data_IF_076440933810
#
_entry.id   IF_076440933810
#
_cell.length_a   1.000
_cell.length_b   1.000
_cell.length_c   1.000
_cell.angle_alpha   90.00
_cell.angle_beta   90.00
_cell.angle_gamma   90.00
#
_symmetry.space_group_name_H-M   'P 1'
#
loop_
_entity.id
_entity.type
_entity.pdbx_description
1 polymer ?
#
# COMPACT_ATOMS: atom_id res chain seq x y z
N UNK A 1 24.94 -14.49 -7.33
CA UNK A 1 24.59 -13.56 -7.14
C UNK A 1 23.34 -13.09 -6.94
N UNK A 2 22.41 -12.87 -5.72
CA UNK A 2 21.26 -12.39 -6.46
C UNK A 2 20.82 -11.16 -6.61
N UNK A 3 19.98 -10.89 -7.24
CA UNK A 3 19.61 -9.88 -7.62
C UNK A 3 18.87 -9.45 -6.27
N UNK A 4 19.64 -7.91 -6.40
CA UNK A 4 18.76 -6.82 -4.90
C UNK A 4 17.28 -6.62 -5.58
N UNK A 5 16.15 -6.96 -5.54
CA UNK A 5 15.34 -6.82 -5.85
C UNK A 5 15.03 -5.81 -5.44
N UNK A 6 14.95 -4.53 -6.57
CA UNK A 6 15.00 -3.24 -6.36
C UNK A 6 13.56 -2.55 -6.27
N UNK A 7 13.39 -2.34 -4.55
CA UNK A 7 12.54 -2.10 -3.84
C UNK A 7 12.15 -1.09 -4.26
N UNK A 8 10.98 -0.86 -5.27
CA UNK A 8 10.48 0.20 -5.98
C UNK A 8 9.48 1.52 -4.58
N UNK A 9 10.49 1.47 -3.85
CA UNK A 9 9.51 2.37 -2.65
C UNK A 9 10.01 4.13 -2.59
N UNK A 10 9.00 4.85 -2.23
CA UNK A 10 8.78 6.32 -2.76
C UNK A 10 8.50 6.97 -0.92
N UNK A 11 9.69 7.65 -0.48
CA UNK A 11 9.41 8.31 0.59
C UNK A 11 8.03 9.06 0.60
N UNK A 12 7.78 9.26 1.40
CA UNK A 12 6.27 10.21 1.57
C UNK A 12 6.40 11.62 2.34
N UNK A 13 7.17 11.11 3.94
CA UNK A 13 6.85 11.73 4.83
C UNK A 13 8.45 12.47 5.09
N UNK A 14 9.01 13.35 6.25
CA UNK A 14 9.94 14.17 6.70
C UNK A 14 9.98 13.96 8.11
N UNK A 15 10.78 12.86 8.27
CA UNK A 15 11.34 12.74 9.78
C UNK A 15 11.78 13.37 10.18
N UNK A 16 11.64 13.70 11.65
CA UNK A 16 12.45 14.93 13.00
C UNK A 16 12.43 13.66 13.68
N UNK A 17 13.22 13.79 14.87
CA UNK A 17 13.60 12.89 15.52
C UNK A 17 13.72 13.80 17.16
N UNK A 18 13.01 13.25 17.86
CA UNK A 18 12.93 14.15 19.57
C UNK A 18 14.70 13.37 20.09
N UNK A 19 15.58 14.13 19.61
CA UNK A 19 16.82 13.42 20.45
C UNK A 19 17.23 14.08 22.14
N UNK A 20 17.09 12.71 22.62
CA UNK A 20 17.34 13.09 24.44
C UNK A 20 18.40 13.65 24.53
N UNK A 21 19.83 14.65 23.83
CA UNK A 21 20.77 14.81 24.46
C UNK A 21 20.60 16.25 23.62
N UNK A 22 20.53 16.60 22.09
CA UNK A 22 20.62 17.70 21.44
C UNK A 22 18.74 18.11 21.42
N UNK A 23 17.97 17.62 21.56
CA UNK A 23 16.16 17.82 21.92
C UNK A 23 15.88 17.67 20.14
N UNK A 24 14.83 18.38 19.34
CA UNK A 24 14.46 18.25 18.28
C UNK A 24 15.13 18.16 17.40
N UNK A 25 15.41 17.44 16.12
CA UNK A 25 16.34 17.68 14.49
C UNK A 25 15.54 17.05 13.72
N UNK A 26 16.16 17.24 12.37
CA UNK A 26 15.71 16.65 11.38
C UNK A 26 16.42 15.50 11.53
N UNK A 27 15.75 13.84 11.33
CA UNK A 27 16.30 12.88 11.14
C UNK A 27 17.09 13.00 9.63
N UNK A 28 18.44 12.11 9.88
CA UNK A 28 19.18 11.43 8.65
C UNK A 28 18.42 10.31 7.94
N UNK A 29 17.25 10.74 6.93
CA UNK A 29 16.82 9.75 6.31
C UNK A 29 17.62 9.66 4.84
N UNK A 30 17.28 9.11 4.04
CA UNK A 30 17.76 8.89 2.39
C UNK A 30 16.46 8.77 1.75
N UNK A 31 15.98 9.78 1.18
CA UNK A 31 14.99 10.25 0.43
C UNK A 31 15.27 9.37 -0.47
N UNK A 32 14.03 8.53 -0.92
CA UNK A 32 13.84 8.02 -2.55
C UNK A 32 12.94 7.64 -3.48
N UNK A 33 13.15 8.26 -4.24
CA UNK A 33 11.72 7.81 -5.34
C UNK A 33 12.29 6.68 -5.83
N UNK A 34 11.39 5.53 -6.31
CA UNK A 34 11.32 4.49 -7.30
C UNK A 34 12.98 4.08 -7.80
N UNK A 35 13.98 3.72 -6.82
CA UNK A 35 15.31 3.23 -6.69
C UNK A 35 16.13 4.67 -7.13
N UNK A 36 15.95 5.83 -7.67
CA UNK A 36 16.42 7.03 -7.24
C UNK A 36 16.69 7.45 -6.21
N UNK A 37 18.03 8.37 -5.77
CA UNK A 37 17.91 9.34 -4.48
C UNK A 37 17.75 10.79 -5.48
N UNK A 38 16.43 10.79 -4.98
CA UNK A 38 15.44 12.16 -5.09
C UNK A 38 14.61 12.60 -4.15
N UNK A 39 14.73 13.58 -4.15
CA UNK A 39 14.13 14.49 -2.37
C UNK A 39 12.44 14.46 -3.26
N UNK A 40 11.72 14.38 -2.09
CA UNK A 40 10.48 14.87 -1.91
C UNK A 40 9.86 16.14 -2.46
N UNK A 41 11.30 16.79 -2.15
CA UNK A 41 10.90 18.64 -2.54
C UNK A 41 11.14 17.99 -4.48
N UNK A 42 12.14 17.70 -4.67
CA UNK A 42 12.23 17.69 -6.28
C UNK A 42 11.21 16.72 -6.79
N UNK A 43 10.35 16.37 -6.66
CA UNK A 43 9.75 15.58 -6.96
C UNK A 43 8.32 16.35 -7.24
N UNK A 44 8.15 16.77 -5.74
CA UNK A 44 6.91 17.67 -5.63
C UNK A 44 6.78 18.81 -6.75
N UNK A 45 8.25 19.26 -6.69
CA UNK A 45 8.24 20.53 -8.11
C UNK A 45 7.99 19.67 -9.22
N UNK A 46 8.21 18.92 -9.56
CA UNK A 46 8.24 18.50 -10.92
C UNK A 46 6.60 17.86 -11.31
N UNK A 47 6.36 17.62 -10.04
CA UNK A 47 4.30 17.23 -10.15
C UNK A 47 3.62 18.28 -9.96
N UNK A 48 4.50 19.38 -9.76
CA UNK A 48 3.76 20.54 -10.01
C UNK A 48 3.72 21.41 -11.35
N UNK A 49 5.00 21.57 -11.59
CA UNK A 49 5.28 21.85 -13.01
C UNK A 49 5.37 21.51 -14.37
N UNK A 50 4.66 19.78 -14.16
CA UNK A 50 4.47 19.10 -15.11
C UNK A 50 3.19 19.64 -15.34
N UNK A 51 2.54 19.91 -16.54
CA UNK A 51 1.45 19.93 -17.37
C UNK A 51 1.07 18.55 -17.84
N UNK A 52 1.69 17.32 -17.57
CA UNK A 52 2.04 15.91 -18.80
C UNK A 52 3.01 15.63 -18.71
N UNK A 53 4.14 16.16 -18.12
CA UNK A 53 5.44 15.62 -17.84
C UNK A 53 5.22 14.26 -16.90
N UNK A 54 6.06 13.28 -17.19
CA UNK A 54 6.28 11.70 -16.37
C UNK A 54 7.31 12.08 -15.19
N UNK A 55 6.15 11.37 -13.92
CA UNK A 55 7.03 10.92 -12.89
C UNK A 55 8.75 10.57 -13.52
N UNK A 56 9.68 11.06 -12.69
CA UNK A 56 11.08 10.77 -13.48
C UNK A 56 11.36 9.70 -12.42
N UNK A 57 12.09 8.76 -13.30
CA UNK A 57 12.67 7.25 -12.83
C UNK A 57 11.70 6.28 -12.61
N UNK A 58 10.89 6.40 -12.74
CA UNK A 58 9.32 5.67 -13.42
C UNK A 58 9.59 5.16 -14.37
N UNK A 59 9.71 3.26 -14.87
CA UNK A 59 9.65 2.70 -16.10
C UNK A 59 9.11 2.12 -15.57
N UNK A 60 7.37 2.88 -16.36
CA UNK A 60 6.52 2.02 -16.58
C UNK A 60 5.97 0.85 -17.46
N UNK A 61 7.16 0.84 -18.45
CA UNK A 61 7.04 -0.77 -19.14
C UNK A 61 5.83 -1.82 -18.57
N UNK A 62 6.02 -1.88 -17.80
CA UNK A 62 5.36 -3.06 -17.10
C UNK A 62 3.94 -2.28 -16.48
N UNK A 63 3.78 -0.62 -15.99
CA UNK A 63 2.50 -0.26 -15.67
C UNK A 63 1.62 0.46 -16.31
N UNK A 64 0.60 0.56 -15.67
CA UNK A 64 -0.25 2.00 -16.32
C UNK A 64 0.25 2.92 -17.12
N UNK A 65 -0.32 3.04 -18.12
CA UNK A 65 0.37 4.41 -18.85
C UNK A 65 0.52 5.43 -17.89
N UNK A 66 2.05 6.19 -17.92
CA UNK A 66 2.49 7.20 -17.49
C UNK A 66 1.66 8.48 -17.22
N UNK A 67 0.98 8.75 -18.06
CA UNK A 67 -0.31 9.80 -17.86
C UNK A 67 -1.31 9.28 -16.72
N UNK A 68 -2.20 7.74 -16.42
CA UNK A 68 -2.74 7.51 -15.72
C UNK A 68 -2.12 7.19 -14.32
N UNK A 69 -0.74 6.68 -14.04
CA UNK A 69 0.00 6.59 -13.03
C UNK A 69 0.35 7.96 -12.60
N UNK A 70 0.43 9.24 -13.22
CA UNK A 70 0.28 10.26 -12.88
C UNK A 70 -0.79 11.28 -12.30
N UNK A 71 -1.76 11.00 -12.51
CA UNK A 71 -3.12 11.37 -12.73
C UNK A 71 -3.76 10.79 -11.17
N UNK A 72 -3.21 9.49 -10.78
CA UNK A 72 -3.23 8.84 -9.82
C UNK A 72 -2.82 9.56 -8.51
N UNK A 73 -1.59 10.09 -8.77
CA UNK A 73 -0.56 10.48 -7.96
C UNK A 73 -1.36 12.06 -7.22
N UNK A 74 -1.33 12.66 -8.35
CA UNK A 74 -2.05 14.08 -8.47
C UNK A 74 -3.44 13.90 -7.86
N UNK A 75 -3.92 12.86 -7.75
CA UNK A 75 -5.22 12.85 -6.91
C UNK A 75 -5.59 12.42 -5.56
N UNK A 76 -4.39 11.42 -5.04
CA UNK A 76 -4.27 11.30 -3.65
C UNK A 76 -3.73 12.65 -3.00
N UNK A 77 -4.29 12.61 -1.58
CA UNK A 77 -4.40 13.25 -0.82
C UNK A 77 -2.78 13.39 -0.14
N UNK A 78 -1.81 12.51 0.15
CA UNK A 78 -0.78 11.85 0.47
C UNK A 78 0.50 11.64 -0.61
N UNK A 79 -0.03 12.92 -1.49
CA UNK A 79 0.90 12.90 -2.93
C UNK A 79 2.45 13.84 -2.21
N UNK A 80 3.58 13.66 -3.41
CA UNK A 80 4.70 14.53 -2.89
C UNK A 80 4.97 16.06 -2.74
N UNK A 81 3.82 16.60 -3.71
CA UNK A 81 3.35 17.81 -3.52
C UNK A 81 2.67 18.60 -2.61
N UNK A 82 1.43 17.81 -2.10
CA UNK A 82 0.91 17.84 -0.52
C UNK A 82 2.05 17.68 0.58
N UNK A 83 2.42 16.69 0.50
CA UNK A 83 3.50 16.40 1.62
C UNK A 83 4.75 17.51 1.75
N UNK A 84 4.75 18.06 0.37
CA UNK A 84 6.03 19.49 0.85
C UNK A 84 4.59 20.85 1.65
N UNK A 85 3.94 21.01 1.41
CA UNK A 85 3.06 22.38 1.13
C UNK A 85 2.81 21.57 2.89
N UNK A 86 2.45 20.30 3.60
CA UNK A 86 2.10 20.11 5.05
C UNK A 86 3.68 19.91 5.21
N UNK A 87 4.70 20.40 5.03
CA UNK A 87 5.58 20.43 6.07
C UNK A 87 6.50 21.23 7.57
N UNK A 88 5.45 22.18 7.78
CA UNK A 88 5.18 22.48 8.85
C UNK A 88 4.52 21.87 9.98
N UNK A 89 5.33 21.34 11.09
CA UNK A 89 4.84 20.50 12.20
C UNK A 89 3.90 21.75 12.81
N UNK A 90 3.03 21.06 13.43
CA UNK A 90 2.36 20.81 14.69
C UNK A 90 2.99 21.75 16.11
N UNK A 91 2.84 22.38 16.38
CA UNK A 91 4.21 22.99 17.65
C UNK A 91 2.95 22.53 18.82
N UNK A 92 1.55 22.07 19.35
CA UNK A 92 1.60 20.99 20.52
C UNK A 92 2.08 19.71 20.10
N UNK A 93 1.93 19.50 19.19
CA UNK A 93 2.53 18.30 18.89
C UNK A 93 4.31 17.67 19.37
N UNK A 94 5.08 19.20 19.54
CA UNK A 94 6.47 19.23 19.31
C UNK A 94 6.76 19.50 20.95
N UNK A 95 5.55 19.80 22.03
CA UNK A 95 5.38 20.23 22.83
C UNK A 95 5.21 18.70 23.61
N UNK A 96 4.33 18.05 23.00
CA UNK A 96 3.98 16.42 23.67
C UNK A 96 4.90 15.31 23.16
N UNK A 97 5.68 16.00 21.66
CA UNK A 97 7.15 15.01 21.94
C UNK A 97 8.50 15.10 22.51
N UNK A 98 8.21 16.44 23.21
CA UNK A 98 9.05 16.67 24.36
C UNK A 98 9.08 15.94 25.71
N UNK A 99 8.16 14.87 25.89
CA UNK A 99 8.00 13.83 26.85
C UNK A 99 8.37 12.59 26.66
N UNK A 100 8.79 12.07 24.96
CA UNK A 100 8.94 10.45 24.48
C UNK A 100 10.55 11.11 23.71
N UNK A 101 11.75 11.24 24.58
CA UNK A 101 12.66 11.15 23.82
C UNK A 101 13.30 9.83 23.20
N UNK A 102 13.69 10.20 21.76
CA UNK A 102 13.52 8.80 21.04
C UNK A 102 12.55 9.06 19.72
N UNK A 103 11.46 9.93 20.12
CA UNK A 103 10.19 9.50 19.50
C UNK A 103 10.57 9.77 17.68
N UNK A 104 9.78 9.41 16.65
CA UNK A 104 10.01 10.15 15.35
C UNK A 104 8.94 11.49 15.23
N UNK A 105 9.29 12.43 14.96
CA UNK A 105 7.93 13.57 14.18
C UNK A 105 8.01 13.77 12.85
N UNK A 106 7.09 13.68 12.25
CA UNK A 106 6.36 13.94 10.96
C UNK A 106 5.17 14.18 10.51
N UNK A 107 4.51 14.67 9.33
CA UNK A 107 3.80 15.17 8.78
C UNK A 107 3.30 14.15 8.34
N UNK A 108 1.75 13.56 8.36
CA UNK A 108 1.37 12.20 7.59
C UNK A 108 -0.16 12.56 7.47
N UNK A 109 -0.80 11.79 6.43
CA UNK A 109 -2.19 11.92 6.65
C UNK A 109 -2.60 10.54 7.40
N UNK A 110 -3.76 10.58 8.37
CA UNK A 110 -4.26 10.01 9.20
C UNK A 110 -5.69 9.35 8.70
N UNK A 111 -6.07 8.04 8.44
CA UNK A 111 -7.21 7.75 8.32
C UNK A 111 -8.04 6.72 9.46
N UNK A 112 -9.02 7.23 10.09
CA UNK A 112 -10.37 5.87 10.77
C UNK A 112 -10.48 5.12 10.02
N UNK A 113 -10.26 3.72 10.04
CA UNK A 113 -10.80 2.06 9.08
C UNK A 113 -10.95 1.36 10.36
N UNK A 114 -11.81 0.00 9.88
CA UNK A 114 -11.29 -1.04 10.41
C UNK A 114 -11.03 -2.34 10.02
N UNK A 115 -10.84 -3.13 10.74
CA UNK A 115 -10.22 -3.96 10.32
C UNK A 115 -11.32 -5.85 10.29
N UNK A 116 -11.53 -6.19 8.98
CA UNK A 116 -12.18 -7.07 8.95
C UNK A 116 -11.54 -8.84 9.38
N UNK A 117 -11.98 -9.20 8.88
CA UNK A 117 -11.83 -10.69 8.91
C UNK A 117 -10.43 -11.33 8.46
N UNK A 118 -9.76 -12.56 9.38
CA UNK A 118 -8.83 -12.78 8.83
C UNK A 118 -8.90 -13.59 6.93
N UNK A 119 -8.10 -12.90 6.56
CA UNK A 119 -8.08 -13.37 4.53
C UNK A 119 -8.23 -14.66 5.02
N UNK A 120 -9.25 -15.61 4.45
CA UNK A 120 -9.19 -16.88 3.99
C UNK A 120 -8.82 -16.86 2.57
N UNK A 121 -7.54 -15.72 2.35
CA UNK A 121 -7.37 -15.88 0.53
C UNK A 121 -6.51 -17.36 0.59
N UNK A 122 -7.18 -18.28 0.44
CA UNK A 122 -6.29 -19.49 -0.77
C UNK A 122 -6.30 -18.71 -1.97
N UNK A 123 -4.90 -18.33 -2.05
CA UNK A 123 -4.53 -17.24 -2.94
C UNK A 123 -4.69 -18.47 -4.67
N UNK A 124 -5.95 -19.05 -4.48
CA UNK A 124 -6.25 -19.39 -5.85
C UNK A 124 -6.93 -18.06 -6.75
N UNK A 125 -5.81 -17.50 -7.66
CA UNK A 125 -6.46 -16.48 -8.22
C UNK A 125 -7.43 -16.28 -9.01
N UNK A 126 -8.96 -15.48 -8.17
CA UNK A 126 -9.97 -15.05 -9.37
C UNK A 126 -10.89 -15.41 -8.32
N UNK A 127 -11.63 -13.63 -8.75
CA UNK A 127 -13.02 -13.23 -8.37
C UNK A 127 -13.84 -14.25 -7.46
N UNK A 128 -14.42 -13.77 -6.43
CA UNK A 128 -15.41 -14.25 -5.35
C UNK A 128 -16.17 -15.19 -6.35
N UNK A 129 -15.94 -15.99 -6.61
CA UNK A 129 -17.05 -17.57 -7.47
C UNK A 129 -18.16 -17.76 -6.15
N UNK A 130 -19.81 -16.85 -5.97
CA UNK A 130 -20.66 -17.85 -5.02
C UNK A 130 -20.24 -18.97 -5.00
N UNK A 131 -20.83 -20.11 -3.64
CA UNK A 131 -20.60 -21.23 -3.47
C UNK A 131 -21.67 -22.08 -4.52
N UNK A 132 -21.08 -22.99 -5.29
CA UNK A 132 -21.57 -23.96 -6.23
C UNK A 132 -20.80 -24.78 -6.35
N UNK A 133 -20.48 -26.15 -5.81
CA UNK A 133 -20.32 -27.53 -6.19
C UNK A 133 -19.06 -28.29 -5.93
N UNK A 134 -19.30 -29.25 -5.55
CA UNK A 134 -17.99 -29.92 -4.65
C UNK A 134 -17.88 -31.30 -5.96
N UNK A 135 -16.48 -31.19 -6.52
CA UNK A 135 -16.34 -32.01 -7.21
C UNK A 135 -15.07 -32.45 -6.79
N UNK A 136 -14.87 -33.77 -6.28
CA UNK A 136 -13.47 -34.57 -6.10
C UNK A 136 -12.36 -34.73 -7.37
N UNK A 137 -11.19 -34.70 -7.35
CA UNK A 137 -10.80 -34.51 -8.52
C UNK A 137 -9.53 -35.80 -7.45
N UNK A 138 -9.25 -36.73 -7.86
CA UNK A 138 -8.22 -37.71 -7.34
C UNK A 138 -6.52 -37.57 -7.89
N UNK A 139 -5.70 -36.53 -7.30
CA UNK A 139 -4.43 -36.71 -7.76
C UNK A 139 -3.51 -38.05 -7.03
N UNK A 140 -2.46 -38.03 -7.84
CA UNK A 140 -1.38 -39.20 -7.11
C UNK A 140 -0.02 -37.87 -6.62
N UNK A 141 0.53 -38.61 -5.76
CA UNK A 141 2.28 -38.01 -4.99
C UNK A 141 2.92 -37.91 -6.40
N UNK A 142 3.37 -36.84 -5.88
CA UNK A 142 4.23 -35.70 -6.65
C UNK A 142 5.04 -34.99 -5.48
N UNK A 143 6.12 -34.99 -5.24
CA UNK A 143 6.90 -34.14 -4.29
C UNK A 143 6.30 -32.44 -4.14
N UNK A 144 5.88 -32.56 -2.72
CA UNK A 144 5.38 -31.31 -2.22
C UNK A 144 6.40 -30.26 -2.41
N UNK A 145 7.13 -29.34 -3.48
CA UNK A 145 7.65 -28.27 -3.01
C UNK A 145 7.06 -27.71 -2.13
N UNK A 146 7.86 -27.06 -1.24
CA UNK A 146 7.36 -26.08 0.12
C UNK A 146 6.79 -24.89 -0.37
N UNK A 147 5.27 -25.35 -0.16
CA UNK A 147 4.75 -24.09 -0.95
C UNK A 147 4.51 -22.72 0.18
N UNK A 148 4.85 -21.85 -0.09
CA UNK A 148 5.10 -20.83 0.66
C UNK A 148 3.78 -20.63 1.32
N UNK A 149 3.46 -20.55 3.11
CA UNK A 149 2.19 -20.15 3.48
C UNK A 149 1.28 -19.44 3.21
N UNK A 150 0.28 -19.22 2.74
CA UNK A 150 -0.09 -18.11 1.91
C UNK A 150 -0.26 -16.92 3.61
N UNK A 151 -0.17 -15.79 2.77
CA UNK A 151 0.01 -14.85 3.27
C UNK A 151 -1.15 -14.45 4.53
N UNK A 152 -0.94 -14.77 5.88
CA UNK A 152 -1.99 -14.57 6.96
C UNK A 152 -2.14 -13.02 7.13
N UNK A 153 -3.15 -12.24 6.33
CA UNK A 153 -3.16 -10.41 6.25
C UNK A 153 -4.61 -10.62 6.89
N UNK A 154 -4.51 -9.48 7.55
CA UNK A 154 -6.35 -9.14 8.38
C UNK A 154 -6.73 -7.63 7.03
N UNK A 155 -7.88 -7.91 6.76
CA UNK A 155 -8.58 -6.76 5.66
C UNK A 155 -8.34 -5.84 6.37
N UNK A 156 -8.20 -4.45 5.90
CA UNK A 156 -8.24 -3.07 6.10
C UNK A 156 -9.67 -2.63 5.48
N UNK A 157 -10.90 -2.70 5.98
CA UNK A 157 -12.12 -1.66 5.48
C UNK A 157 -11.93 -0.20 6.04
N UNK A 158 -13.12 -0.15 4.85
CA UNK A 158 -13.39 1.69 4.87
C UNK A 158 -14.57 1.63 6.03
N UNK A 159 -15.21 3.02 5.99
CA UNK A 159 -16.31 3.59 6.51
C UNK A 159 -17.72 2.91 6.29
N UNK A 160 -17.95 2.10 4.82
CA UNK A 160 -19.02 1.36 4.46
C UNK A 160 -18.65 0.03 4.63
N UNK A 161 -17.32 -0.65 5.06
CA UNK A 161 -16.95 -2.17 4.68
C UNK A 161 -16.21 -2.49 3.77
N UNK A 162 -16.18 -2.03 3.25
CA UNK A 162 -15.35 -1.89 1.77
C UNK A 162 -13.65 -2.20 1.85
N UNK A 163 -13.25 -3.29 1.07
CA UNK A 163 -11.65 -3.43 1.27
C UNK A 163 -10.87 -2.56 0.66
N UNK A 164 -10.18 -1.76 1.55
CA UNK A 164 -9.28 -0.75 1.18
C UNK A 164 -7.59 -1.24 1.20
N UNK A 165 -7.54 -2.47 1.84
CA UNK A 165 -6.05 -3.10 2.07
C UNK A 165 -5.76 -3.87 2.92
N UNK A 166 -4.36 -4.07 3.14
CA UNK A 166 -4.12 -5.70 4.30
C UNK A 166 -2.87 -5.31 5.26
N UNK A 167 -3.64 -5.96 6.01
CA UNK A 167 -2.28 -5.48 7.28
C UNK A 167 -1.84 -6.81 6.91
N UNK A 168 -0.62 -6.81 6.95
CA UNK A 168 1.06 -7.68 7.38
C UNK A 168 1.05 -8.33 8.79
N UNK A 169 -0.06 -8.91 9.29
CA UNK A 169 -0.33 -10.24 10.74
C UNK A 169 1.14 -11.29 10.35
N UNK A 170 2.37 -11.30 11.20
CA UNK A 170 2.98 -12.31 10.68
C UNK A 170 2.33 -13.31 11.92
N UNK A 171 1.29 -12.86 13.52
CA UNK A 171 0.77 -13.63 14.19
C UNK A 171 -0.43 -12.82 14.35
N UNK A 172 -1.60 -13.61 14.21
CA UNK A 172 -2.96 -13.13 14.67
C UNK A 172 -3.24 -12.38 16.14
N UNK A 173 -2.40 -13.36 16.80
CA UNK A 173 -3.14 -13.57 18.63
C UNK A 173 -2.49 -12.17 19.36
N UNK A 174 -1.92 -11.17 18.69
CA UNK A 174 -1.74 -9.71 19.14
C UNK A 174 -2.97 -8.86 19.27
N UNK A 175 -3.62 -9.28 18.46
CA UNK A 175 -5.00 -8.73 18.71
C UNK A 175 -6.06 -9.20 19.00
N UNK A 176 -6.64 -9.78 20.49
CA UNK A 176 -7.56 -9.97 20.93
C UNK A 176 -8.61 -10.10 19.66
N UNK A 177 -9.47 -11.23 19.50
CA UNK A 177 -10.70 -11.49 19.13
C UNK A 177 -11.61 -10.10 19.34
N UNK A 178 -11.78 -9.64 20.79
CA UNK A 178 -12.45 -8.61 21.38
C UNK A 178 -12.13 -7.17 20.54
N UNK A 179 -10.67 -6.77 20.71
CA UNK A 179 -9.95 -5.40 20.61
C UNK A 179 -10.42 -5.60 19.45
N UNK A 180 -11.25 -6.20 18.14
CA UNK A 180 -11.22 -5.99 16.73
C UNK A 180 -12.22 -5.21 16.32
N UNK A 181 -13.02 -5.23 17.21
CA UNK A 181 -14.33 -4.51 16.87
C UNK A 181 -14.83 -2.82 16.73
N UNK A 182 -13.48 -2.31 17.10
CA UNK A 182 -13.36 -0.91 17.32
C UNK A 182 -13.03 -0.27 15.53
N UNK A 183 -13.16 1.13 15.76
CA UNK A 183 -12.25 1.67 14.23
C UNK A 183 -10.90 2.07 15.19
N UNK A 184 -9.61 1.77 13.73
CA UNK A 184 -8.69 2.17 14.11
C UNK A 184 -8.17 3.28 13.47
N UNK A 185 -6.72 3.99 13.89
CA UNK A 185 -5.90 4.87 13.12
C UNK A 185 -5.05 4.32 12.32
N UNK A 186 -5.00 4.73 10.91
CA UNK A 186 -4.12 4.66 9.86
C UNK A 186 -3.25 5.62 9.80
N UNK A 187 -2.09 5.53 9.86
CA UNK A 187 -0.92 6.23 8.81
C UNK A 187 -0.25 6.09 7.87
N UNK A 188 0.22 6.65 6.90
CA UNK A 188 0.98 6.46 5.78
C UNK A 188 2.09 7.02 6.23
N UNK A 189 3.19 5.70 6.09
CA UNK A 189 4.61 6.38 5.61
C UNK A 189 5.56 6.35 4.68
N UNK A 190 5.15 5.45 3.67
CA UNK A 190 5.93 5.62 2.38
C UNK A 190 4.67 4.83 1.02
N UNK A 191 4.99 5.04 -0.10
CA UNK A 191 4.61 4.46 -1.42
C UNK A 191 5.47 3.33 -2.02
N UNK A 192 4.74 2.77 -2.37
CA UNK A 192 5.35 1.44 -3.24
C UNK A 192 4.41 1.14 -4.70
N UNK A 193 5.13 1.07 -5.74
CA UNK A 193 4.59 0.58 -7.09
C UNK A 193 5.16 -1.16 -7.01
N UNK A 194 3.76 -1.87 -6.99
CA UNK A 194 3.71 -3.31 -7.08
C UNK A 194 3.90 -3.46 -8.68
N UNK A 195 5.39 -4.12 -8.82
CA UNK A 195 5.03 -5.06 -9.98
C UNK A 195 4.44 -5.56 -10.85
N UNK A 196 3.72 -5.25 -11.63
CA UNK A 196 2.38 -5.79 -12.39
C UNK A 196 2.19 -7.22 -13.09
N UNK A 197 3.79 -7.49 -13.26
CA UNK A 197 4.60 -8.82 -13.60
C UNK A 197 3.59 -10.17 -13.28
N UNK A 198 3.60 -9.85 -11.35
CA UNK A 198 3.13 -10.76 -10.65
C UNK A 198 1.83 -11.07 -10.76
N UNK A 199 0.92 -10.40 -11.56
CA UNK A 199 -0.42 -10.50 -11.61
C UNK A 199 -0.66 -11.53 -13.48
N UNK A 200 -0.12 -10.77 -14.20
CA UNK A 200 -0.22 -11.38 -15.63
C UNK A 200 0.23 -12.50 -16.00
N UNK A 201 1.42 -12.72 -15.38
CA UNK A 201 1.99 -14.52 -14.91
C UNK A 201 1.00 -15.29 -14.80
N UNK A 202 0.12 -14.80 -13.90
CA UNK A 202 -0.39 -16.11 -12.86
C UNK A 202 -1.86 -15.96 -13.89
N UNK A 203 -2.34 -15.04 -14.50
CA UNK A 203 -3.37 -15.44 -15.47
C UNK A 203 -3.22 -16.26 -16.96
N UNK A 204 -2.02 -15.88 -16.76
CA UNK A 204 -1.16 -16.96 -17.84
C UNK A 204 -0.84 -18.49 -17.16
N UNK A 205 -0.73 -18.35 -16.50
CA UNK A 205 -0.25 -19.52 -15.96
C UNK A 205 -1.20 -20.32 -15.03
N UNK A 206 -2.45 -19.85 -14.74
CA UNK A 206 -4.09 -20.81 -14.49
C UNK A 206 -4.59 -21.45 -15.85
N UNK A 207 -4.50 -20.53 -17.25
CA UNK A 207 -4.59 -21.37 -18.41
C UNK A 207 -3.75 -22.29 -19.00
N UNK A 208 -2.39 -21.93 -18.92
CA UNK A 208 -1.38 -23.06 -19.23
C UNK A 208 -1.72 -24.67 -18.91
N UNK A 209 -1.99 -24.63 -17.21
CA UNK A 209 -2.15 -26.01 -16.80
C UNK A 209 -3.18 -26.57 -16.91
N UNK A 210 -4.01 -25.81 -17.42
CA UNK A 210 -5.71 -26.90 -18.06
C UNK A 210 -5.69 -27.27 -19.41
N UNK A 211 -4.42 -27.92 -19.67
CA UNK A 211 -3.98 -28.03 -21.30
C UNK A 211 -5.21 -27.75 -22.24
N UNK A 212 -5.73 -25.81 -22.03
CA UNK A 212 -6.73 -25.87 -23.10
C UNK A 212 -5.50 -25.27 -24.35
N UNK A 213 -6.45 -25.46 -25.50
CA UNK A 213 -5.63 -25.20 -27.02
C UNK A 213 -5.38 -23.64 -26.92
N UNK A 214 -3.70 -23.54 -26.96
CA UNK A 214 -3.03 -22.32 -27.35
C UNK A 214 -3.58 -21.31 -28.26
N UNK A 215 -4.22 -21.50 -29.15
CA UNK A 215 -4.90 -20.97 -30.22
C UNK A 215 -6.50 -20.33 -29.58
N UNK A 216 -6.98 -21.35 -28.76
CA UNK A 216 -8.60 -21.03 -28.17
C UNK A 216 -8.17 -20.18 -27.58
N UNK A 217 -7.23 -20.20 -26.67
CA UNK A 217 -6.66 -18.76 -25.27
C UNK A 217 -6.94 -17.58 -26.11
N UNK A 218 -5.96 -17.67 -26.61
CA UNK A 218 -5.76 -16.34 -27.72
C UNK A 218 -6.53 -15.47 -28.64
N UNK A 219 -7.79 -16.73 -29.27
CA UNK A 219 -9.09 -16.06 -30.00
C UNK A 219 -9.83 -15.75 -28.73
N UNK A 220 -9.99 -16.43 -27.18
CA UNK A 220 -11.01 -15.62 -26.81
C UNK A 220 -10.34 -14.78 -25.68
N UNK A 221 -9.29 -13.83 -25.57
CA UNK A 221 -8.32 -13.35 -25.85
C UNK A 221 -8.84 -12.22 -26.83
N UNK A 222 -8.67 -12.63 -27.88
CA UNK A 222 -8.65 -11.37 -28.96
C UNK A 222 -10.18 -11.32 -29.42
N UNK A 223 -11.29 -12.00 -28.77
CA UNK A 223 -12.61 -12.33 -29.08
C UNK A 223 -13.71 -11.30 -28.50
N UNK A 224 -13.07 -11.27 -26.99
CA UNK A 224 -13.95 -10.37 -26.04
C UNK A 224 -13.10 -8.82 -25.94
N UNK A 225 -12.05 -8.60 -26.86
CA UNK A 225 -11.42 -7.41 -26.52
C UNK A 225 -11.38 -5.92 -26.97
N UNK A 226 -12.73 -5.85 -27.43
CA UNK A 226 -13.07 -4.36 -27.57
C UNK A 226 -14.28 -3.90 -26.37
N UNK A 227 -14.56 -4.38 -25.60
CA UNK A 227 -15.39 -3.60 -24.64
C UNK A 227 -15.44 -3.85 -23.22
N UNK A 228 -14.59 -5.32 -22.93
CA UNK A 228 -14.51 -6.10 -21.71
C UNK A 228 -12.73 -5.92 -21.04
N UNK A 229 -11.90 -5.63 -21.98
CA UNK A 229 -10.73 -5.73 -21.62
C UNK A 229 -9.37 -4.28 -21.13
N UNK A 230 -10.83 -3.23 -21.77
CA UNK A 230 -10.22 -1.75 -21.09
C UNK A 230 -10.86 -1.77 -19.64
N UNK A 231 -12.14 -2.15 -18.86
CA UNK A 231 -12.59 -2.37 -17.92
C UNK A 231 -11.30 -3.36 -16.52
N UNK A 232 -11.11 -4.30 -16.91
CA UNK A 232 -10.40 -5.57 -16.62
C UNK A 232 -8.90 -4.47 -16.56
N UNK A 233 -8.87 -4.00 -17.54
CA UNK A 233 -7.32 -3.00 -17.53
C UNK A 233 -6.77 -2.32 -16.61
N UNK A 234 -8.08 -1.47 -16.55
CA UNK A 234 -8.25 -0.09 -15.90
C UNK A 234 -8.58 -0.50 -14.36
N UNK A 235 -9.47 -1.71 -14.03
CA UNK A 235 -9.17 -2.11 -12.96
C UNK A 235 -7.85 -2.41 -11.80
N UNK A 236 -6.71 -2.99 -13.23
CA UNK A 236 -5.64 -3.80 -12.84
C UNK A 236 -4.47 -2.22 -12.62
N UNK A 237 -4.79 -1.66 -13.55
CA UNK A 237 -3.62 -0.12 -13.24
C UNK A 237 -4.40 0.33 -11.76
N UNK A 238 -5.50 1.00 -11.58
CA UNK A 238 -5.64 1.53 -10.30
C UNK A 238 -4.68 0.20 -9.10
N UNK A 239 -4.67 -0.30 -9.07
CA UNK A 239 -3.96 -1.57 -8.13
C UNK A 239 -2.43 -1.54 -8.19
N UNK A 240 -2.00 -0.59 -8.91
CA UNK A 240 -0.59 -0.79 -8.96
C UNK A 240 0.51 0.43 -7.89
N UNK A 241 -0.51 1.22 -7.63
CA UNK A 241 -0.14 1.99 -6.61
C UNK A 241 -0.54 1.61 -5.03
N UNK A 242 0.64 1.25 -3.87
CA UNK A 242 0.26 0.81 -2.73
C UNK A 242 0.85 2.50 -2.03
N UNK A 243 0.24 2.19 -0.49
CA UNK A 243 0.56 2.88 0.34
C UNK A 243 0.77 2.40 1.39
N UNK A 244 1.83 2.02 2.06
CA UNK A 244 2.31 1.78 3.29
C UNK A 244 1.81 2.10 4.61
N UNK A 245 1.20 1.90 5.04
CA UNK A 245 0.35 2.50 6.45
C UNK A 245 1.00 1.75 7.73
N UNK A 246 0.57 2.24 9.05
CA UNK A 246 0.90 2.02 10.60
C UNK A 246 -0.75 2.20 10.98
N UNK A 247 -0.73 0.88 11.52
CA UNK A 247 -1.89 1.04 12.33
C UNK A 247 -1.10 1.74 13.56
N UNK A 248 -1.72 2.27 14.48
CA UNK A 248 -1.38 3.16 15.26
C UNK A 248 -2.87 3.28 16.49
N UNK A 249 -2.16 3.34 17.74
CA UNK A 249 -2.86 3.45 18.85
C UNK A 249 -2.40 5.15 19.82
N UNK A 250 -3.54 5.92 19.64
CA UNK A 250 -3.10 7.19 20.46
C UNK A 250 -2.75 7.03 21.94
N UNK A 251 -1.93 7.56 22.14
CA UNK A 251 -2.04 7.79 23.63
C UNK A 251 -2.73 8.83 24.54
N UNK A 252 -3.18 7.60 25.97
CA UNK A 252 -4.68 8.26 26.54
C UNK A 252 -4.13 9.86 26.95
N UNK A 253 -5.29 11.01 27.04
CA UNK A 253 -4.60 12.58 27.11
C UNK A 253 -3.58 12.84 26.02
N UNK A 254 -3.33 12.66 24.65
CA UNK A 254 -2.08 13.27 24.12
C UNK A 254 -2.71 12.84 22.68
N UNK A 255 -3.10 14.41 22.14
CA UNK A 255 -3.67 14.14 20.48
C UNK A 255 -2.81 13.73 19.27
N UNK A 256 -1.10 13.80 19.73
CA UNK A 256 -0.65 13.37 18.57
C UNK A 256 0.22 12.02 19.09
N UNK A 257 0.56 11.56 20.07
CA UNK A 257 1.48 10.63 20.33
C UNK A 257 0.61 9.27 19.96
N UNK A 258 1.09 8.55 19.53
CA UNK A 258 0.66 6.86 18.95
C UNK A 258 2.49 6.29 18.79
N UNK A 259 1.31 5.23 19.69
CA UNK A 259 2.02 3.82 19.37
C UNK A 259 2.12 3.19 17.77
N UNK A 260 3.02 2.42 17.65
CA UNK A 260 2.90 1.18 16.31
C UNK A 260 2.34 0.09 17.04
N UNK A 261 1.46 -0.55 15.93
CA UNK A 261 0.63 -1.74 16.65
C UNK A 261 1.18 -2.43 15.21
N UNK A 262 0.85 -2.08 14.13
CA UNK A 262 1.28 -2.99 13.13
C UNK A 262 1.52 -2.19 11.74
N UNK A 263 1.80 -3.01 11.09
CA UNK A 263 2.03 -2.55 9.29
C UNK A 263 1.66 -3.36 8.36
N UNK A 264 0.88 -2.48 7.52
CA UNK A 264 -0.01 -2.61 6.28
C UNK A 264 0.03 -2.06 5.18
N UNK A 265 -0.79 -2.44 4.20
CA UNK A 265 -0.75 -1.36 2.89
C UNK A 265 -2.50 -1.32 2.17
N UNK A 266 -2.44 0.12 1.70
CA UNK A 266 -3.56 0.30 1.53
C UNK A 266 -3.46 0.67 -0.20
N UNK A 267 -4.68 0.82 -0.94
CA UNK A 267 -4.21 1.05 -2.17
C UNK A 267 -4.43 2.28 -2.48
N UNK A 268 -3.36 2.97 -3.21
CA UNK A 268 -3.45 4.85 -3.24
C UNK A 268 -4.76 5.25 -3.67
N UNK A 269 -5.28 4.73 -4.57
CA UNK A 269 -6.37 5.17 -5.11
C UNK A 269 -8.08 5.08 -4.24
N UNK A 270 -8.38 4.23 -3.68
CA UNK A 270 -8.97 4.14 -2.11
C UNK A 270 -9.10 5.01 -0.91
N UNK A 271 -7.46 5.11 -0.46
CA UNK A 271 -7.35 5.94 0.24
C UNK A 271 -7.90 7.36 0.54
N UNK A 272 -7.79 8.25 -0.77
CA UNK A 272 -8.59 9.40 -0.79
C UNK A 272 -10.62 9.31 -0.21
N UNK A 273 -10.83 7.94 -0.48
CA UNK A 273 -12.45 7.40 -0.44
C UNK A 273 -12.34 7.27 1.45
N UNK A 274 -11.02 7.54 1.98
CA UNK A 274 -11.06 6.89 3.40
C UNK A 274 -11.54 8.55 4.68
N UNK A 275 -11.60 9.44 3.82
CA UNK A 275 -11.25 10.89 4.14
C UNK A 275 -10.41 11.28 4.88
N UNK A 276 -9.06 10.88 4.53
CA UNK A 276 -7.93 11.16 5.54
C UNK A 276 -7.88 12.57 5.65
N UNK A 277 -7.35 13.00 6.76
CA UNK A 277 -6.68 14.34 7.15
C UNK A 277 -4.94 14.51 7.50
N UNK A 278 -4.51 15.78 6.87
CA UNK A 278 -3.28 15.92 7.33
C UNK A 278 -2.83 15.88 8.96
N UNK A 279 -1.93 15.66 9.42
CA UNK A 279 -1.92 15.65 11.13
C UNK A 279 -0.23 15.55 11.50
N UNK A 280 0.29 16.37 12.72
CA UNK A 280 1.83 15.69 12.98
C UNK A 280 1.19 14.76 13.78
N UNK A 281 2.29 13.62 13.53
CA UNK A 281 2.02 12.40 14.40
C UNK A 281 3.52 12.55 15.27
N UNK A 282 3.66 11.77 16.50
CA UNK A 282 5.10 11.71 17.57
C UNK A 282 4.52 10.09 17.71
N UNK A 283 5.52 9.20 17.06
CA UNK A 283 5.46 7.95 16.52
C UNK A 283 6.44 7.48 17.74
N UNK A 284 6.24 6.98 18.52
CA UNK A 284 7.17 6.41 19.99
C UNK A 284 7.02 4.68 20.35
#
# INVERSE_FOLDING_TARGET
MRHAEVNNFVSLVYFHYQDPLTGFRPARSIERWHGTDSSIKEIGDIIASSSGQCLPGIDLSEAPSQEKSTAMWRGCCHNPKAAVEHRALNQDALREAAYFPGSLIFNTTVATLHTGDPCSYEFNGLIPLSPLGNVPLGVDGGETSSLSEPPSGLEILDSQGGVVGFLNTRNLDWMGMQDRRGPFEFIVISGSLEAAGYRFTMFRTMYENEGFDDDAALRMLNRNERNDTDTVRDEADKRVWRLQVLLVERIPGMTHVVRRVEIGFVWMYMWNACAPRWETIVLY
#
